data_IF_230119541294
#
_entry.id   IF_230119541294
#
_cell.length_a   1.000
_cell.length_b   1.000
_cell.length_c   1.000
_cell.angle_alpha   90.00
_cell.angle_beta   90.00
_cell.angle_gamma   90.00
#
_symmetry.space_group_name_H-M   'P 1'
#
loop_
_entity.id
_entity.type
_entity.pdbx_description
1 polymer ?
#
# COMPACT_ATOMS: atom_id res chain seq x y z
N UNK A 1 3.74 77.90 2.36
CA UNK A 1 3.88 78.38 1.61
C UNK A 1 3.50 78.14 -0.17
N UNK A 2 2.22 78.04 -0.38
CA UNK A 2 1.74 77.53 -1.85
C UNK A 2 2.76 76.42 -2.47
N UNK A 3 2.10 75.14 -2.89
CA UNK A 3 0.76 75.05 -3.30
C UNK A 3 1.15 74.23 -5.36
N UNK A 4 0.22 73.14 -5.57
CA UNK A 4 0.29 73.15 -7.02
C UNK A 4 1.07 72.17 -7.82
N UNK A 5 0.50 71.58 -8.89
CA UNK A 5 -0.26 70.87 -9.53
C UNK A 5 0.37 69.99 -10.08
N UNK A 6 -1.29 68.90 -10.60
CA UNK A 6 -1.21 67.91 -11.54
C UNK A 6 -0.85 67.77 -13.31
N UNK A 7 -0.31 66.68 -13.80
CA UNK A 7 -0.44 65.76 -14.48
C UNK A 7 -0.09 66.84 -15.89
N UNK A 8 0.83 65.46 -16.71
CA UNK A 8 0.33 65.32 -17.90
C UNK A 8 0.96 64.18 -19.04
N UNK A 9 0.53 62.74 -19.10
CA UNK A 9 0.80 61.98 -19.99
C UNK A 9 1.23 62.41 -21.63
N UNK A 10 2.15 61.98 -22.22
CA UNK A 10 2.13 61.84 -23.74
C UNK A 10 2.89 60.43 -23.88
N UNK A 11 1.90 59.49 -24.98
CA UNK A 11 2.49 58.41 -25.75
C UNK A 11 3.89 58.53 -26.27
N UNK A 12 4.46 57.14 -26.41
CA UNK A 12 5.27 56.99 -27.47
C UNK A 12 5.52 55.58 -27.45
N UNK A 13 4.71 54.49 -28.06
CA UNK A 13 5.56 53.30 -28.53
C UNK A 13 6.55 53.66 -29.52
N UNK A 14 7.79 52.87 -29.11
CA UNK A 14 8.68 52.23 -30.79
C UNK A 14 8.88 50.82 -29.56
N UNK A 15 8.66 50.17 -31.13
CA UNK A 15 8.66 48.51 -30.79
C UNK A 15 10.61 48.18 -31.23
N UNK A 16 11.00 47.69 -30.13
CA UNK A 16 12.57 47.17 -30.29
C UNK A 16 12.34 46.42 -30.88
N UNK A 17 12.41 46.01 -32.27
CA UNK A 17 12.40 44.77 -32.97
C UNK A 17 13.83 44.31 -32.98
N UNK A 18 14.82 43.20 -32.07
CA UNK A 18 15.88 43.25 -32.23
C UNK A 18 16.34 42.60 -30.68
N UNK A 19 15.75 41.74 -30.41
CA UNK A 19 16.70 40.81 -29.21
C UNK A 19 15.68 39.05 -30.12
N UNK A 20 16.70 38.53 -30.43
CA UNK A 20 16.31 37.41 -30.75
C UNK A 20 16.14 36.36 -29.28
N UNK A 21 15.14 35.72 -29.14
CA UNK A 21 14.63 35.51 -27.64
C UNK A 21 16.19 34.37 -27.55
N UNK A 22 16.15 34.64 -26.33
CA UNK A 22 17.06 33.71 -25.92
C UNK A 22 16.60 32.61 -25.99
N UNK A 23 17.27 31.24 -26.82
CA UNK A 23 16.99 30.00 -25.95
C UNK A 23 16.98 29.51 -25.21
N UNK A 24 15.75 29.29 -24.43
CA UNK A 24 15.56 28.55 -23.03
C UNK A 24 16.48 27.42 -23.56
N UNK A 25 17.39 26.87 -23.38
CA UNK A 25 17.95 25.62 -23.29
C UNK A 25 16.80 24.73 -22.37
N UNK A 26 16.40 24.42 -22.59
CA UNK A 26 15.32 23.56 -21.81
C UNK A 26 16.58 22.11 -21.40
N UNK A 27 17.00 22.53 -20.13
CA UNK A 27 17.64 21.27 -20.15
C UNK A 27 16.68 19.68 -20.18
N UNK A 28 17.05 19.41 -21.10
CA UNK A 28 16.36 18.11 -21.54
C UNK A 28 16.66 17.04 -20.45
N UNK A 29 15.69 17.36 -19.66
CA UNK A 29 15.57 16.68 -18.14
C UNK A 29 15.53 14.86 -18.74
N UNK A 30 17.07 13.99 -18.62
CA UNK A 30 16.69 12.82 -19.50
C UNK A 30 16.13 12.06 -18.48
N UNK A 31 15.44 11.61 -19.65
CA UNK A 31 14.12 10.14 -19.26
C UNK A 31 14.84 9.33 -18.33
N UNK A 32 14.84 8.94 -16.72
CA UNK A 32 15.19 8.35 -15.96
C UNK A 32 15.10 7.29 -16.52
N UNK A 33 15.85 6.15 -16.48
CA UNK A 33 16.31 4.57 -17.20
C UNK A 33 15.41 3.98 -16.84
N UNK A 34 14.14 3.38 -17.24
CA UNK A 34 13.14 2.74 -16.97
C UNK A 34 13.58 0.78 -17.33
N UNK A 35 13.28 0.28 -16.82
CA UNK A 35 13.33 -1.30 -16.81
C UNK A 35 12.44 -1.91 -17.40
N UNK A 36 12.43 -2.39 -18.32
CA UNK A 36 11.05 -3.13 -19.61
C UNK A 36 11.03 -4.94 -19.11
N UNK A 37 9.99 -5.10 -19.54
CA UNK A 37 9.62 -6.84 -19.60
C UNK A 37 10.14 -7.02 -20.91
N UNK A 38 10.11 -8.75 -21.54
CA UNK A 38 10.53 -8.78 -22.84
C UNK A 38 9.69 -8.11 -23.78
N UNK A 39 8.50 -8.06 -23.47
CA UNK A 39 7.51 -7.38 -24.67
C UNK A 39 7.81 -5.94 -25.22
N UNK A 40 8.57 -4.64 -24.07
CA UNK A 40 8.92 -3.27 -24.37
C UNK A 40 8.11 -2.76 -23.36
N UNK A 41 7.45 -3.30 -22.37
CA UNK A 41 6.48 -2.82 -21.54
C UNK A 41 7.20 -1.99 -20.72
N UNK A 42 7.21 -0.88 -20.26
CA UNK A 42 7.83 -0.21 -18.88
C UNK A 42 7.05 -0.60 -17.33
N UNK A 43 8.10 -1.06 -16.94
CA UNK A 43 7.94 -1.18 -15.56
C UNK A 43 7.47 0.47 -14.72
N UNK A 44 6.76 0.08 -13.49
CA UNK A 44 6.16 1.48 -12.73
C UNK A 44 7.33 1.87 -11.78
N UNK A 45 7.39 2.61 -11.88
CA UNK A 45 9.08 3.70 -10.99
C UNK A 45 8.57 4.54 -9.74
N UNK A 46 9.01 4.54 -8.67
CA UNK A 46 9.12 5.78 -8.07
C UNK A 46 9.44 5.29 -6.46
N UNK A 47 9.61 6.23 -5.90
CA UNK A 47 10.21 5.92 -4.31
C UNK A 47 8.71 5.13 -3.35
N UNK A 48 9.76 4.48 -3.06
CA UNK A 48 8.26 3.82 -2.19
C UNK A 48 9.02 4.38 -0.72
N UNK A 49 8.46 5.09 0.13
CA UNK A 49 8.56 4.85 1.78
C UNK A 49 10.89 6.01 1.45
N UNK A 50 11.58 4.88 2.14
CA UNK A 50 12.95 5.18 1.86
C UNK A 50 13.52 4.47 0.24
N UNK A 51 12.62 3.51 -0.41
CA UNK A 51 13.54 3.07 -1.48
C UNK A 51 13.21 3.25 -2.62
N UNK A 52 13.78 3.73 -3.76
CA UNK A 52 13.62 3.38 -5.05
C UNK A 52 13.04 2.10 -5.93
N UNK A 53 12.14 1.71 -6.21
CA UNK A 53 11.34 1.34 -6.89
C UNK A 53 11.17 0.87 -8.21
N UNK A 54 10.97 -0.22 -9.16
CA UNK A 54 11.13 -0.35 -10.43
C UNK A 54 9.68 -1.54 -10.31
N UNK A 55 8.43 -1.65 -10.78
CA UNK A 55 7.19 -2.80 -10.68
C UNK A 55 7.38 -2.90 -11.77
N UNK A 56 7.74 -4.53 -11.80
CA UNK A 56 7.35 -4.89 -13.47
C UNK A 56 5.72 -4.71 -14.00
N UNK A 57 5.67 -4.52 -15.29
CA UNK A 57 4.86 -4.31 -16.12
C UNK A 57 3.79 -5.46 -15.85
N UNK A 58 3.01 -5.16 -15.62
CA UNK A 58 1.56 -6.00 -15.18
C UNK A 58 1.30 -6.34 -13.70
N UNK A 59 1.86 -6.31 -12.95
CA UNK A 59 2.29 -6.87 -11.53
C UNK A 59 0.90 -5.90 -10.81
N UNK A 60 0.84 -4.74 -11.14
CA UNK A 60 -0.05 -3.64 -10.46
C UNK A 60 -1.40 -4.12 -11.13
N UNK A 61 -2.42 -4.24 -9.67
CA UNK A 61 -4.17 -4.48 -9.85
C UNK A 61 -4.11 -2.95 -10.00
N UNK A 62 -4.36 -2.42 -11.40
CA UNK A 62 -4.64 -1.31 -11.78
C UNK A 62 -3.64 -0.53 -11.87
N UNK A 63 -3.38 0.79 -11.09
CA UNK A 63 -2.30 2.00 -11.13
C UNK A 63 -1.79 1.92 -9.68
N UNK A 64 -0.24 2.77 -9.44
CA UNK A 64 0.27 3.11 -8.20
C UNK A 64 -0.07 4.79 -8.33
N UNK A 65 -0.70 5.11 -7.32
CA UNK A 65 -1.05 6.34 -6.47
C UNK A 65 0.14 6.69 -6.68
N UNK A 66 0.48 8.23 -7.21
CA UNK A 66 1.21 8.84 -6.41
C UNK A 66 0.98 9.68 -5.49
N UNK A 67 1.95 10.55 -4.40
CA UNK A 67 1.58 11.69 -3.78
C UNK A 67 0.97 12.88 -4.59
N UNK A 68 -0.04 13.47 -3.97
CA UNK A 68 -0.50 14.49 -4.65
C UNK A 68 -1.32 13.89 -6.00
N UNK A 69 -1.87 12.79 -6.21
CA UNK A 69 -2.19 12.73 -7.17
C UNK A 69 -3.93 12.89 -7.00
N UNK A 70 -4.57 13.36 -8.00
CA UNK A 70 -6.24 13.21 -7.44
C UNK A 70 -6.73 11.65 -6.62
N UNK A 71 -7.42 12.23 -5.51
CA UNK A 71 -8.51 11.10 -5.13
C UNK A 71 -9.37 10.62 -5.92
N UNK A 72 -9.94 9.36 -5.40
CA UNK A 72 -10.81 8.77 -6.99
C UNK A 72 -12.67 9.64 -7.09
N UNK A 73 -12.59 9.84 -5.57
CA UNK A 73 -13.34 10.97 -5.65
C UNK A 73 -13.54 12.42 -6.07
N UNK A 74 -12.03 13.00 -6.24
CA UNK A 74 -11.86 14.13 -6.68
C UNK A 74 -12.76 14.80 -7.40
N UNK A 75 -13.10 15.93 -7.50
CA UNK A 75 -13.85 16.90 -8.53
C UNK A 75 -13.33 16.87 -9.57
N UNK A 76 -14.33 16.29 -11.30
CA UNK A 76 -14.29 16.35 -12.21
C UNK A 76 -12.70 17.20 -13.01
N UNK A 77 -13.24 18.81 -12.39
CA UNK A 77 -12.28 19.60 -12.99
C UNK A 77 -10.99 19.50 -12.17
N UNK A 78 -10.53 19.02 -11.22
CA UNK A 78 -9.54 19.21 -10.63
C UNK A 78 -8.97 17.70 -10.89
N UNK A 79 -9.34 16.87 -11.91
CA UNK A 79 -8.80 15.85 -11.96
C UNK A 79 -8.18 15.77 -13.76
N UNK A 80 -9.43 16.89 -14.63
CA UNK A 80 -8.92 17.26 -15.94
C UNK A 80 -7.53 17.99 -16.15
N UNK A 81 -7.42 18.92 -14.97
CA UNK A 81 -6.35 20.03 -14.88
C UNK A 81 -5.10 19.73 -14.13
N UNK A 82 -5.21 18.00 -14.09
CA UNK A 82 -4.34 17.65 -13.18
C UNK A 82 -2.82 17.40 -14.26
N UNK A 83 -1.66 17.44 -13.91
CA UNK A 83 -0.81 17.25 -14.36
C UNK A 83 -0.05 16.47 -14.28
N UNK A 84 0.51 15.43 -14.16
CA UNK A 84 1.14 13.94 -13.34
C UNK A 84 2.32 14.89 -13.77
N UNK A 85 3.53 15.23 -12.10
CA UNK A 85 4.86 15.06 -12.81
C UNK A 85 5.71 14.13 -13.30
N UNK A 86 6.82 14.72 -13.97
CA UNK A 86 7.73 13.30 -14.92
C UNK A 86 7.86 11.94 -13.32
N UNK A 87 7.67 11.20 -14.12
CA UNK A 87 8.13 9.93 -13.46
C UNK A 87 9.39 9.46 -13.18
N UNK A 88 9.63 9.90 -12.13
CA UNK A 88 11.24 9.60 -11.31
C UNK A 88 11.09 8.68 -10.20
N UNK A 89 12.22 8.08 -9.99
CA UNK A 89 12.46 7.08 -8.80
C UNK A 89 12.70 7.99 -7.36
N UNK A 90 12.31 9.39 -7.40
CA UNK A 90 12.71 10.18 -6.64
C UNK A 90 10.89 10.33 -6.00
N UNK A 91 9.81 10.34 -7.12
CA UNK A 91 8.75 10.56 -7.24
C UNK A 91 7.96 9.93 -5.73
N UNK A 92 7.41 10.19 -5.10
CA UNK A 92 7.14 9.23 -4.14
C UNK A 92 5.28 8.72 -4.51
N UNK A 93 5.69 7.78 -4.20
CA UNK A 93 4.60 6.73 -4.19
C UNK A 93 3.78 6.44 -2.90
N UNK A 94 2.51 7.05 -3.35
CA UNK A 94 1.45 6.78 -2.18
C UNK A 94 1.00 5.25 -1.60
N UNK A 95 0.85 4.98 -2.82
CA UNK A 95 0.08 3.24 -2.08
C UNK A 95 -0.12 2.50 -4.00
N UNK A 96 -0.14 1.59 -3.79
CA UNK A 96 -0.34 0.76 -5.28
C UNK A 96 -0.93 -1.14 -4.33
N UNK A 97 -1.22 -1.43 -5.27
CA UNK A 97 -2.36 -3.06 -4.99
C UNK A 97 -1.66 -3.74 -6.25
N UNK A 98 -1.54 -5.47 -4.86
CA UNK A 98 -0.79 -6.87 -6.15
C UNK A 98 -1.23 -7.86 -5.81
N UNK A 99 -1.59 -8.98 -6.18
CA UNK A 99 -1.81 -10.16 -5.72
C UNK A 99 -0.41 -10.88 -5.64
N UNK A 100 -0.40 -12.37 -4.47
CA UNK A 100 0.81 -12.95 -4.62
C UNK A 100 0.16 -13.84 -4.03
N UNK A 101 0.91 -15.06 -3.91
CA UNK A 101 0.41 -16.89 -3.93
C UNK A 101 0.86 -16.84 -2.61
N UNK A 102 0.64 -17.32 -1.22
CA UNK A 102 0.77 -17.45 -0.28
C UNK A 102 2.04 -18.65 0.29
N UNK A 103 1.58 -20.12 -1.10
CA UNK A 103 2.01 -20.97 -1.14
C UNK A 103 3.41 -20.77 -1.26
N UNK A 104 3.96 -20.62 -2.53
CA UNK A 104 5.00 -20.48 -3.47
C UNK A 104 5.57 -19.15 -3.50
N UNK A 105 5.02 -17.88 -3.20
CA UNK A 105 5.67 -16.53 -3.19
C UNK A 105 5.41 -15.92 -4.68
N UNK A 106 4.83 -16.84 -5.77
CA UNK A 106 4.34 -15.90 -6.76
C UNK A 106 3.24 -14.95 -6.85
N UNK A 107 3.86 -13.85 -8.23
CA UNK A 107 3.13 -12.71 -7.88
C UNK A 107 2.18 -12.86 -9.70
N UNK A 108 1.17 -12.35 -9.15
CA UNK A 108 0.04 -12.24 -10.21
C UNK A 108 0.42 -11.27 -11.31
N UNK A 109 0.27 -11.76 -12.60
CA UNK A 109 0.91 -10.57 -14.12
C UNK A 109 -0.89 -10.97 -14.91
N UNK A 110 -1.10 -9.66 -15.00
CA UNK A 110 -2.27 -9.77 -15.97
C UNK A 110 -2.04 -10.53 -17.48
N UNK A 111 -0.15 -10.71 -17.71
CA UNK A 111 -0.25 -11.37 -18.93
C UNK A 111 0.31 -12.32 -18.99
N UNK A 112 0.52 -13.56 -17.44
CA UNK A 112 1.12 -14.56 -17.61
C UNK A 112 0.04 -15.25 -16.92
N UNK A 113 -1.18 -15.25 -16.39
CA UNK A 113 -2.42 -16.04 -16.07
C UNK A 113 -3.88 -16.02 -16.76
N UNK A 114 -3.77 -17.17 -17.53
CA UNK A 114 -5.14 -17.44 -18.10
C UNK A 114 -5.91 -18.11 -16.88
N UNK A 115 -7.19 -18.22 -17.44
CA UNK A 115 -8.15 -19.06 -16.57
C UNK A 115 -7.78 -20.14 -16.46
N UNK A 116 -6.77 -21.13 -17.42
CA UNK A 116 -6.33 -22.03 -17.39
C UNK A 116 -5.50 -22.41 -16.37
N UNK A 117 -4.19 -21.15 -16.59
CA UNK A 117 -3.22 -21.32 -15.42
C UNK A 117 -4.29 -21.27 -13.89
N UNK A 118 -5.22 -20.20 -13.48
CA UNK A 118 -5.85 -20.63 -12.61
C UNK A 118 -6.38 -22.01 -12.36
N UNK A 119 -7.48 -22.41 -12.95
CA UNK A 119 -7.95 -23.79 -12.79
C UNK A 119 -6.51 -25.09 -12.82
N UNK A 120 -5.40 -25.00 -13.24
CA UNK A 120 -4.10 -25.82 -13.26
C UNK A 120 -3.64 -25.48 -12.03
N UNK A 121 -4.00 -24.40 -11.17
CA UNK A 121 -3.31 -24.12 -9.76
C UNK A 121 -4.12 -24.77 -8.85
N UNK A 122 -5.47 -24.76 -9.36
CA UNK A 122 -6.49 -24.94 -8.44
C UNK A 122 -6.14 -26.86 -7.81
N UNK A 123 -6.01 -27.12 -9.20
CA UNK A 123 -5.34 -28.75 -9.08
C UNK A 123 -4.67 -29.70 -8.54
N UNK A 124 -3.33 -28.26 -8.70
CA UNK A 124 -1.77 -28.97 -8.59
C UNK A 124 -1.10 -27.94 -7.13
N UNK A 125 -1.67 -27.41 -6.43
CA UNK A 125 -1.12 -26.07 -5.63
C UNK A 125 -2.01 -26.07 -4.42
N UNK A 126 -3.27 -26.53 -4.71
CA UNK A 126 -4.22 -26.66 -3.79
C UNK A 126 -4.89 -27.87 -2.79
N UNK A 127 -4.17 -27.77 -1.21
CA UNK A 127 -4.36 -29.11 -0.73
C UNK A 127 -5.52 -29.18 -0.42
N UNK A 128 -6.26 -30.45 -0.92
CA UNK A 128 -7.51 -30.24 -0.65
C UNK A 128 -8.65 -30.09 0.15
N UNK A 129 -9.76 -29.08 0.11
CA UNK A 129 -10.60 -28.26 1.10
C UNK A 129 -9.37 -27.74 1.69
N UNK A 130 -9.06 -26.28 1.02
CA UNK A 130 -8.17 -25.17 1.43
C UNK A 130 -8.77 -24.41 0.37
N UNK A 131 -8.88 -23.29 0.97
CA UNK A 131 -9.40 -21.99 -0.22
C UNK A 131 -8.02 -21.79 -0.51
N UNK A 132 -8.45 -20.78 -2.24
CA UNK A 132 -7.44 -20.19 -3.30
C UNK A 132 -6.28 -19.74 -2.07
N UNK A 133 -5.23 -19.82 -2.14
CA UNK A 133 -3.79 -19.08 -1.58
C UNK A 133 -3.64 -18.05 -2.29
N UNK A 134 -4.47 -17.24 -2.40
CA UNK A 134 -4.01 -15.68 -2.79
C UNK A 134 -4.32 -14.73 -1.97
N UNK A 135 -3.00 -13.35 -1.85
CA UNK A 135 -3.36 -12.59 -0.77
C UNK A 135 -3.14 -11.24 -2.01
N UNK A 136 -4.48 -10.68 -1.36
CA UNK A 136 -4.81 -9.31 -1.51
C UNK A 136 -3.37 -8.18 -0.87
N UNK A 137 -2.32 -7.64 -1.44
CA UNK A 137 -1.34 -6.78 -1.02
C UNK A 137 -1.73 -5.21 -1.40
N UNK A 138 -2.30 -4.49 -0.47
CA UNK A 138 -2.00 -3.00 -0.63
C UNK A 138 -0.56 -2.49 0.54
N UNK A 139 0.64 -1.75 -0.19
CA UNK A 139 1.29 -1.01 0.14
C UNK A 139 1.29 0.38 0.10
N UNK A 140 1.81 1.11 1.19
CA UNK A 140 1.58 2.39 1.65
C UNK A 140 2.76 2.89 2.05
N UNK A 141 3.25 4.14 1.21
CA UNK A 141 4.63 4.82 1.57
C UNK A 141 3.92 5.78 2.70
N UNK A 142 5.03 5.36 3.92
CA UNK A 142 4.88 6.37 4.87
C UNK A 142 5.92 7.32 4.68
N UNK A 143 5.45 8.65 4.69
CA UNK A 143 6.92 9.50 4.48
C UNK A 143 6.89 11.05 5.70
N UNK A 144 5.74 10.81 6.81
CA UNK A 144 5.65 11.74 8.18
C UNK A 144 6.74 10.83 9.15
N UNK A 145 8.11 11.84 8.93
CA UNK A 145 9.00 11.57 9.87
C UNK A 145 8.56 11.11 11.28
N UNK A 146 7.84 12.03 11.58
CA UNK A 146 7.78 12.07 12.88
C UNK A 146 6.23 11.11 13.40
N UNK A 147 5.63 10.85 12.25
CA UNK A 147 4.73 9.77 12.98
C UNK A 147 5.36 8.32 13.27
N UNK A 148 4.81 7.83 14.45
CA UNK A 148 5.15 6.44 15.09
C UNK A 148 4.83 5.44 13.75
N UNK A 149 5.47 4.49 13.32
CA UNK A 149 5.78 3.20 12.27
C UNK A 149 4.62 2.51 13.58
N UNK A 150 3.60 2.39 13.85
CA UNK A 150 3.18 1.03 14.63
C UNK A 150 1.56 1.26 15.02
N UNK A 151 1.16 0.35 15.64
CA UNK A 151 -0.57 0.31 15.83
C UNK A 151 -0.84 0.49 17.40
N UNK A 152 -0.08 0.88 18.05
CA UNK A 152 -0.22 1.49 19.94
C UNK A 152 -1.72 2.24 19.70
N UNK A 153 -1.71 3.59 19.09
CA UNK A 153 -3.00 4.67 19.03
C UNK A 153 -4.17 3.76 18.43
N UNK A 154 -3.80 3.21 17.09
CA UNK A 154 -4.88 2.82 16.39
C UNK A 154 -5.66 1.52 17.11
N UNK A 155 -5.00 0.69 18.28
CA UNK A 155 -5.62 -0.37 18.76
C UNK A 155 -5.88 0.37 19.69
N UNK A 156 -5.78 1.31 20.87
CA UNK A 156 -6.22 1.75 21.69
C UNK A 156 -7.21 2.65 21.61
N UNK A 157 -7.76 3.20 20.30
CA UNK A 157 -8.65 4.13 19.83
C UNK A 157 -9.79 2.95 19.53
N UNK A 158 -9.52 2.34 18.40
CA UNK A 158 -10.26 0.72 18.35
C UNK A 158 -10.90 0.34 19.36
N UNK A 159 -10.41 -0.12 20.58
CA UNK A 159 -10.72 -1.24 21.30
C UNK A 159 -11.84 -0.19 22.13
N UNK A 160 -11.58 1.43 22.99
CA UNK A 160 -11.90 2.48 23.31
C UNK A 160 -13.45 2.24 22.52
N UNK A 161 -13.16 2.88 20.51
CA UNK A 161 -14.76 2.79 19.98
C UNK A 161 -15.76 1.48 20.17
N UNK A 162 -14.64 0.31 19.88
CA UNK A 162 -15.67 -0.90 20.01
C UNK A 162 -16.73 -1.04 21.85
N UNK A 163 -15.96 -0.50 23.00
CA UNK A 163 -16.15 -0.62 23.60
C UNK A 163 -17.79 0.32 23.88
N UNK A 164 -17.25 1.53 23.58
CA UNK A 164 -18.46 3.09 23.73
C UNK A 164 -19.78 2.80 22.37
N UNK A 165 -19.36 2.33 21.43
CA UNK A 165 -20.07 2.01 20.62
C UNK A 165 -21.07 0.62 20.14
N UNK A 166 -20.35 -0.32 20.55
CA UNK A 166 -20.74 -1.95 20.07
C UNK A 166 -21.07 -2.52 21.29
N UNK A 167 -20.86 -2.11 22.42
CA UNK A 167 -20.60 -2.54 24.03
C UNK A 167 -19.66 -3.63 23.46
N UNK A 168 -19.01 -3.97 23.16
CA UNK A 168 -17.51 -5.00 22.88
C UNK A 168 -16.13 -4.52 23.43
N UNK A 169 -16.01 -5.34 24.93
CA UNK A 169 -15.28 -5.09 25.05
C UNK A 169 -13.81 -6.13 24.85
N UNK A 170 -12.67 -5.61 24.41
CA UNK A 170 -11.53 -6.79 24.13
C UNK A 170 -10.93 -7.51 24.90
N UNK A 171 -10.68 -8.28 25.29
CA UNK A 171 -10.15 -9.27 26.53
C UNK A 171 -9.14 -10.19 26.01
N UNK A 172 -7.88 -9.61 26.27
CA UNK A 172 -6.83 -10.72 26.25
C UNK A 172 -6.59 -11.89 26.43
N UNK A 173 -6.24 -12.73 25.65
CA UNK A 173 -6.72 -14.61 26.33
C UNK A 173 -5.45 -14.81 27.02
N UNK A 174 -5.43 -15.88 27.77
CA UNK A 174 -3.82 -16.14 28.61
C UNK A 174 -3.15 -16.99 27.56
N UNK A 175 -3.33 -17.41 26.37
CA UNK A 175 -2.32 -18.36 25.71
C UNK A 175 -1.90 -17.50 24.56
N UNK A 176 -1.01 -17.28 23.72
CA UNK A 176 -1.14 -16.54 22.37
C UNK A 176 -1.54 -17.46 21.40
N UNK A 177 -1.53 -17.22 20.41
CA UNK A 177 -2.22 -17.97 19.24
C UNK A 177 -0.62 -17.95 17.96
N UNK A 178 0.14 -18.91 17.58
CA UNK A 178 1.27 -18.90 16.86
C UNK A 178 2.25 -17.21 17.12
N UNK A 179 2.34 -17.31 18.32
CA UNK A 179 3.57 -16.14 18.22
C UNK A 179 2.18 -14.55 18.36
N UNK A 180 0.90 -14.54 18.35
CA UNK A 180 0.84 -13.35 18.59
C UNK A 180 -0.10 -13.35 19.71
N UNK A 181 -0.37 -11.83 20.28
CA UNK A 181 -1.15 -11.88 21.40
C UNK A 181 -2.79 -11.60 21.15
N UNK A 182 -3.17 -12.57 21.76
CA UNK A 182 -5.07 -12.89 21.22
C UNK A 182 -5.92 -12.06 21.78
N UNK A 183 -7.02 -11.10 21.24
CA UNK A 183 -8.05 -10.65 22.40
C UNK A 183 -9.33 -10.74 21.37
N UNK A 184 -10.37 -11.21 22.60
CA UNK A 184 -11.47 -11.62 21.91
C UNK A 184 -12.87 -10.92 22.16
N UNK A 185 -13.72 -10.55 21.45
CA UNK A 185 -14.73 -9.76 22.10
C UNK A 185 -15.67 -10.54 23.11
N UNK A 186 -15.82 -9.85 24.41
CA UNK A 186 -16.61 -10.03 25.03
C UNK A 186 -15.64 -11.20 26.03
N UNK A 187 -14.78 -11.56 25.88
CA UNK A 187 -14.06 -13.34 26.19
C UNK A 187 -14.27 -13.93 25.22
N UNK A 188 -15.35 -13.66 24.11
CA UNK A 188 -15.84 -14.88 23.11
C UNK A 188 -17.09 -15.15 23.32
N UNK A 189 -18.00 -14.07 24.35
CA UNK A 189 -18.99 -14.64 24.55
C UNK A 189 -20.09 -13.38 24.31
N UNK A 190 -20.80 -13.91 23.68
CA UNK A 190 -21.97 -12.78 23.34
C UNK A 190 -22.84 -12.32 24.89
N UNK A 191 -23.06 -11.24 25.32
CA UNK A 191 -23.57 -11.15 26.67
C UNK A 191 -24.80 -11.27 27.08
N UNK A 192 -25.44 -10.94 25.35
CA UNK A 192 -26.91 -10.87 25.70
C UNK A 192 -27.72 -12.44 25.51
N UNK A 193 -26.94 -13.14 24.16
CA UNK A 193 -27.38 -14.86 24.45
C UNK A 193 -26.77 -16.22 25.23
N UNK A 194 -25.28 -15.34 25.75
CA UNK A 194 -24.47 -16.59 26.40
C UNK A 194 -23.65 -17.87 25.28
N UNK A 195 -23.67 -17.40 24.24
CA UNK A 195 -23.55 -18.06 22.93
C UNK A 195 -22.44 -17.51 22.52
N UNK A 196 -21.02 -18.29 22.04
CA UNK A 196 -20.00 -17.71 21.60
C UNK A 196 -20.13 -16.65 20.17
N UNK A 197 -19.74 -15.85 19.77
CA UNK A 197 -19.60 -14.48 18.85
C UNK A 197 -19.24 -15.34 17.69
N UNK A 198 -19.80 -16.66 17.47
CA UNK A 198 -19.08 -17.15 16.02
C UNK A 198 -20.03 -16.44 14.82
N UNK A 199 -21.24 -15.38 15.47
CA UNK A 199 -22.19 -15.09 13.86
C UNK A 199 -21.91 -13.56 13.97
N UNK A 200 -21.19 -12.60 14.49
CA UNK A 200 -21.43 -10.96 14.84
C UNK A 200 -20.41 -10.75 13.97
N UNK A 201 -20.41 -10.26 12.56
CA UNK A 201 -19.49 -9.55 11.79
C UNK A 201 -18.35 -8.70 12.63
N UNK A 202 -18.75 -8.19 13.80
CA UNK A 202 -18.23 -6.67 14.41
C UNK A 202 -17.25 -7.31 15.62
N UNK A 203 -17.58 -8.96 16.09
CA UNK A 203 -16.90 -9.68 17.08
C UNK A 203 -15.50 -10.37 16.46
N UNK A 204 -15.03 -9.92 16.01
CA UNK A 204 -13.62 -10.05 15.39
C UNK A 204 -12.52 -10.71 16.15
N UNK A 205 -11.82 -11.91 15.78
CA UNK A 205 -10.54 -11.78 16.54
C UNK A 205 -9.71 -10.70 16.41
N UNK A 206 -8.83 -10.20 17.12
CA UNK A 206 -7.95 -9.49 17.19
C UNK A 206 -6.25 -9.93 17.85
N UNK A 207 -6.07 -10.36 16.77
CA UNK A 207 -4.45 -10.24 16.98
C UNK A 207 -3.11 -9.89 17.10
N UNK A 208 -2.75 -9.50 17.68
CA UNK A 208 -0.97 -8.40 17.83
C UNK A 208 0.30 -9.04 17.80
N UNK A 209 0.95 -8.61 16.91
CA UNK A 209 2.48 -8.64 17.42
C UNK A 209 3.18 -7.32 17.97
N UNK A 210 3.78 -7.33 18.95
CA UNK A 210 4.84 -6.22 19.68
C UNK A 210 6.36 -6.24 19.59
N UNK A 211 6.78 -5.30 19.02
CA UNK A 211 8.15 -5.59 19.20
C UNK A 211 9.22 -5.77 20.37
N UNK A 212 10.27 -5.60 20.33
CA UNK A 212 11.02 -5.71 21.72
C UNK A 212 10.59 -4.33 22.78
N UNK A 213 10.07 -3.25 22.12
CA UNK A 213 10.35 -2.19 22.84
C UNK A 213 8.57 -1.93 23.37
N UNK A 214 7.89 -2.90 22.93
CA UNK A 214 6.26 -3.40 23.31
C UNK A 214 5.48 -2.57 22.11
N UNK A 215 5.87 -1.98 21.22
CA UNK A 215 5.35 -1.45 20.05
C UNK A 215 4.57 -2.30 19.63
N UNK A 216 3.48 -2.02 18.82
CA UNK A 216 2.45 -3.12 18.28
C UNK A 216 2.71 -2.74 16.52
N UNK A 217 3.46 -3.99 15.78
CA UNK A 217 4.16 -3.61 14.76
C UNK A 217 3.06 -4.51 13.79
N UNK A 218 2.70 -5.60 13.93
CA UNK A 218 1.42 -6.46 13.26
C UNK A 218 0.40 -6.55 14.01
N UNK A 219 -0.99 -5.87 13.43
CA UNK A 219 -2.10 -6.08 13.59
C UNK A 219 -3.11 -6.77 12.79
N UNK A 220 -3.89 -8.00 12.84
CA UNK A 220 -5.02 -9.13 12.58
C UNK A 220 -5.63 -8.60 13.45
N UNK A 221 -7.01 -8.68 12.32
CA UNK A 221 -8.87 -8.62 12.17
C UNK A 221 -8.74 -9.82 11.56
N UNK A 222 -9.57 -10.76 12.29
CA UNK A 222 -9.84 -12.30 11.76
C UNK A 222 -11.63 -12.26 12.10
N UNK A 223 -12.24 -12.17 10.79
CA UNK A 223 -13.79 -12.29 10.92
C UNK A 223 -14.04 -13.65 10.38
N UNK A 224 -14.62 -14.64 11.33
CA UNK A 224 -15.13 -16.01 11.10
C UNK A 224 -16.61 -16.35 11.54
N UNK A 225 -17.48 -16.07 10.56
CA UNK A 225 -18.77 -16.37 10.56
C UNK A 225 -18.67 -17.59 9.19
N UNK A 226 -19.86 -18.17 9.73
CA UNK A 226 -20.12 -19.70 8.80
C UNK A 226 -20.52 -19.07 7.26
N UNK A 227 -20.06 -17.69 6.84
CA UNK A 227 -19.69 -17.31 5.21
C UNK A 227 -18.64 -17.06 5.36
N UNK A 228 -18.02 -16.18 6.11
CA UNK A 228 -16.57 -15.29 5.87
C UNK A 228 -15.78 -15.68 6.61
N UNK A 229 -14.33 -16.66 6.15
CA UNK A 229 -13.59 -16.73 7.02
C UNK A 229 -12.15 -15.83 6.42
N UNK A 230 -11.62 -14.66 6.91
CA UNK A 230 -10.94 -13.95 5.97
C UNK A 230 -10.16 -13.09 7.29
N UNK A 231 -8.95 -12.45 7.28
CA UNK A 231 -8.09 -12.11 8.02
C UNK A 231 -7.68 -10.34 7.02
N UNK A 232 -7.62 -9.48 7.71
CA UNK A 232 -7.29 -8.20 7.37
C UNK A 232 -5.84 -7.93 8.00
N UNK A 233 -4.89 -7.87 7.82
CA UNK A 233 -3.63 -8.41 8.05
C UNK A 233 -2.91 -6.95 8.25
N UNK A 234 -2.37 -6.07 9.35
CA UNK A 234 -1.77 -4.62 8.64
C UNK A 234 0.02 -4.91 9.48
N UNK A 235 0.64 -4.83 8.65
CA UNK A 235 2.47 -4.22 9.32
C UNK A 235 2.90 -3.00 8.68
N UNK A 236 3.20 -2.86 9.63
CA UNK A 236 4.76 -2.04 9.51
C UNK A 236 6.15 -2.34 9.20
N UNK A 237 6.42 -1.86 8.32
CA UNK A 237 8.57 -2.52 8.38
C UNK A 237 9.15 -0.69 8.42
N UNK A 238 9.97 -0.58 8.91
CA UNK A 238 10.60 0.31 9.47
C UNK A 238 12.08 0.94 8.32
N UNK A 239 12.20 -0.14 8.12
CA UNK A 239 13.34 -0.51 7.02
C UNK A 239 13.18 0.24 6.20
N UNK A 240 11.90 -0.16 5.35
CA UNK A 240 11.00 0.45 4.29
C UNK A 240 10.80 2.39 4.22
N UNK A 241 10.33 2.04 5.59
CA UNK A 241 9.08 3.26 5.53
C UNK A 241 8.06 3.21 5.45
N UNK A 242 7.06 1.61 5.27
CA UNK A 242 5.80 1.47 4.59
C UNK A 242 4.57 0.75 5.81
N UNK A 243 3.41 1.12 5.47
CA UNK A 243 2.69 -0.05 5.96
C UNK A 243 2.06 -0.73 4.99
N UNK A 244 1.83 -2.06 5.09
CA UNK A 244 1.22 -2.95 4.32
C UNK A 244 0.00 -3.36 4.96
N UNK A 245 -1.15 -3.14 3.94
CA UNK A 245 -2.24 -3.97 4.47
C UNK A 245 -2.54 -5.38 3.63
N UNK A 246 -2.69 -6.50 4.02
CA UNK A 246 -2.98 -7.65 3.18
C UNK A 246 -4.18 -8.47 4.06
N UNK A 247 -5.02 -8.56 2.59
CA UNK A 247 -6.16 -9.80 2.91
C UNK A 247 -6.22 -11.34 2.78
N UNK A 248 -6.34 -12.47 3.40
CA UNK A 248 -5.88 -13.57 3.30
C UNK A 248 -7.43 -14.51 3.97
N UNK A 249 -7.26 -15.95 3.02
CA UNK A 249 -8.62 -16.46 4.32
C UNK A 249 -7.88 -16.78 5.31
N UNK A 250 -8.45 -17.07 6.32
CA UNK A 250 -8.02 -17.35 7.70
C UNK A 250 -6.99 -18.76 8.13
N UNK A 251 -7.18 -19.84 7.33
CA UNK A 251 -6.76 -20.54 6.99
C UNK A 251 -4.93 -20.59 7.10
N UNK A 252 -5.08 -19.62 6.21
CA UNK A 252 -3.51 -19.51 6.54
C UNK A 252 -2.51 -18.47 7.54
N UNK A 253 -3.61 -17.97 8.31
CA UNK A 253 -2.97 -17.43 9.83
C UNK A 253 -1.73 -18.09 10.44
N UNK A 254 -1.60 -19.15 10.20
CA UNK A 254 -0.37 -20.04 11.06
C UNK A 254 0.99 -19.41 10.39
N UNK A 255 0.62 -18.81 8.81
CA UNK A 255 1.97 -19.05 8.11
C UNK A 255 2.19 -16.90 8.09
N UNK A 256 1.38 -16.32 9.04
CA UNK A 256 1.07 -14.64 9.08
C UNK A 256 2.87 -13.95 9.19
N UNK A 257 3.72 -14.94 9.60
CA UNK A 257 5.07 -14.13 9.84
C UNK A 257 5.67 -14.65 8.31
N UNK A 258 5.17 -15.66 7.38
CA UNK A 258 5.95 -15.91 6.51
C UNK A 258 5.54 -14.58 4.84
N UNK A 259 3.76 -14.83 5.22
CA UNK A 259 3.20 -13.62 4.56
C UNK A 259 4.24 -12.12 4.52
N UNK A 260 4.77 -11.98 5.46
CA UNK A 260 4.89 -10.75 6.04
C UNK A 260 6.39 -10.71 5.30
N UNK A 261 6.76 -11.54 5.38
CA UNK A 261 8.83 -12.18 4.86
C UNK A 261 8.66 -12.26 3.59
N UNK A 262 6.97 -12.63 2.95
CA UNK A 262 7.06 -12.95 1.30
C UNK A 262 7.28 -11.40 0.62
N UNK A 263 6.26 -10.99 1.46
CA UNK A 263 5.83 -9.23 0.92
C UNK A 263 7.00 -8.27 0.95
N UNK A 264 8.12 -8.47 2.05
CA UNK A 264 9.43 -7.99 1.89
C UNK A 264 10.29 -8.68 0.77
N UNK A 265 10.46 -9.66 0.79
CA UNK A 265 11.48 -10.13 -0.46
C UNK A 265 10.96 -10.02 -1.53
N UNK A 266 9.66 -9.99 -2.27
CA UNK A 266 9.16 -9.25 -3.19
C UNK A 266 9.46 -8.19 -3.65
N UNK A 267 9.21 -7.00 -2.68
CA UNK A 267 9.85 -5.75 -2.67
C UNK A 267 11.10 -5.52 -2.64
N UNK A 268 11.57 -6.41 -1.93
CA UNK A 268 13.27 -6.08 -2.16
C UNK A 268 13.81 -6.25 -3.76
N UNK A 269 13.31 -7.73 -4.40
CA UNK A 269 13.37 -7.92 -5.50
C UNK A 269 13.30 -6.56 -6.68
N UNK A 270 12.48 -5.75 -6.79
CA UNK A 270 11.99 -4.44 -7.32
C UNK A 270 12.92 -3.29 -7.16
N UNK A 271 13.99 -3.59 -5.94
CA UNK A 271 14.70 -2.47 -5.83
C UNK A 271 15.60 -2.02 -6.68
N UNK A 272 15.70 -0.38 -6.81
CA UNK A 272 16.78 -0.05 -8.48
C UNK A 272 18.43 0.76 -7.29
N UNK A 273 19.35 0.76 -7.91
CA UNK A 273 19.99 2.42 -7.87
C UNK A 273 19.25 3.66 -7.96
N UNK A 274 20.15 4.60 -7.53
CA UNK A 274 19.37 6.06 -7.98
C UNK A 274 19.53 6.24 -9.53
N UNK A 275 20.04 5.49 -10.13
CA UNK A 275 20.33 5.24 -11.96
C UNK A 275 19.27 4.62 -12.53
N UNK A 276 18.37 3.88 -11.41
CA UNK A 276 17.34 3.02 -12.13
C UNK A 276 17.86 1.35 -12.11
N UNK A 277 19.21 1.15 -11.97
CA UNK A 277 19.43 -0.38 -11.96
C UNK A 277 18.63 -1.39 -11.09
N UNK A 278 18.16 -2.97 -11.56
CA UNK A 278 17.62 -3.56 -10.40
C UNK A 278 19.09 -4.19 -9.87
N UNK A 279 18.67 -4.10 -8.30
CA UNK A 279 19.55 -4.80 -7.36
C UNK A 279 19.26 -6.08 -7.85
N UNK A 280 18.61 -6.70 -8.12
CA UNK A 280 18.48 -8.13 -7.89
C UNK A 280 17.54 -8.97 -9.13
N UNK A 281 17.74 -10.02 -9.41
CA UNK A 281 16.06 -10.36 -9.96
C UNK A 281 14.60 -10.04 -9.82
N UNK A 282 13.78 -9.55 -10.45
CA UNK A 282 12.63 -8.95 -10.03
C UNK A 282 11.81 -10.74 -10.22
N UNK A 283 11.16 -10.69 -9.03
CA UNK A 283 9.50 -11.11 -9.12
C UNK A 283 8.46 -10.67 -9.81
N UNK A 284 7.89 -11.17 -10.39
CA UNK A 284 6.72 -11.32 -11.25
C UNK A 284 7.25 -10.62 -12.44
N UNK A 285 8.49 -10.06 -13.08
CA UNK A 285 8.79 -10.36 -14.38
C UNK A 285 8.86 -10.87 -15.35
N UNK A 286 8.02 -11.01 -16.83
CA UNK A 286 7.68 -11.45 -17.65
C UNK A 286 8.51 -12.12 -18.41
#
# INVERSE_FOLDING_TARGET
MVLLWQVSLLAGCDQDFGKQPETQVIEQVSEPFRNQDSRGRYDTIGKLGTQSISIPAGVIDGWARYMGDPGDFADPKIKAKYQHPPKTYDLPIESFGFLYRITDGDVYTSFRQTEEDYRRDNETLIPYGKPFPWADVIIYGEYDAAAPLNFNVYVQEGFKISKEVSNIDYIQQPQPLYGLTVYKANNGIDPKTGEPWKSDVNAKDILLKKDQTGNIKTYIDCQFTQHINICNHMFYNNNWHIRVLVGYNRVYLPQWQEIEGNIINILNSWRVSPEGKLLGKQIGKA
#
